data_IF_491145233881
#
_entry.id   IF_491145233881
#
_cell.length_a   1.000
_cell.length_b   1.000
_cell.length_c   1.000
_cell.angle_alpha   90.00
_cell.angle_beta   90.00
_cell.angle_gamma   90.00
#
_symmetry.space_group_name_H-M   'P 1'
#
loop_
_entity.id
_entity.type
_entity.pdbx_description
1 polymer ?
#
# COMPACT_ATOMS: atom_id res chain seq x y z
N UNK A 1 -14.52 17.96 8.35
CA UNK A 1 -15.03 16.48 8.26
C UNK A 1 -13.65 15.70 8.48
N UNK A 2 -13.74 14.61 9.89
CA UNK A 2 -12.71 13.91 9.99
C UNK A 2 -13.11 12.23 9.87
N UNK A 3 -12.78 11.57 9.03
CA UNK A 3 -13.00 10.08 9.15
C UNK A 3 -12.44 9.11 9.93
N UNK A 4 -12.47 8.41 11.22
CA UNK A 4 -11.96 7.54 11.41
C UNK A 4 -11.82 6.62 10.97
N UNK A 5 -10.57 6.07 10.20
CA UNK A 5 -9.80 4.66 9.75
C UNK A 5 -9.20 3.74 10.45
N UNK A 6 -9.87 4.35 11.85
CA UNK A 6 -9.33 2.59 13.05
C UNK A 6 -10.17 1.98 12.78
N UNK A 7 -11.07 2.02 11.69
CA UNK A 7 -11.80 -0.07 11.36
C UNK A 7 -11.70 0.40 9.80
N UNK A 8 -10.89 0.29 8.76
CA UNK A 8 -10.59 -0.10 7.30
C UNK A 8 -9.51 -0.05 7.04
N UNK A 9 -8.68 0.17 7.23
CA UNK A 9 -7.10 -0.05 6.24
C UNK A 9 -6.83 -1.31 6.26
N UNK A 10 -7.12 -2.16 5.27
CA UNK A 10 -6.49 -3.00 5.15
C UNK A 10 -5.99 -3.60 4.10
N UNK A 11 -4.00 -3.91 4.51
CA UNK A 11 -3.40 -4.28 3.21
C UNK A 11 -3.81 -5.49 2.61
N UNK A 12 -4.62 -5.47 1.70
CA UNK A 12 -5.13 -7.21 1.17
C UNK A 12 -3.97 -7.82 0.73
N UNK A 13 -3.62 -7.32 -0.16
CA UNK A 13 -2.06 -8.35 -1.30
C UNK A 13 -1.27 -7.42 -1.64
N UNK A 14 -0.03 -7.39 -1.40
CA UNK A 14 0.63 -7.29 -2.35
C UNK A 14 2.10 -8.51 -2.46
N UNK A 15 1.56 -8.87 -3.56
CA UNK A 15 2.60 -9.75 -4.58
C UNK A 15 3.74 -9.65 -5.00
N UNK A 16 5.14 -10.60 -5.31
CA UNK A 16 6.22 -10.41 -5.84
C UNK A 16 6.12 -10.72 -7.17
N UNK A 17 6.42 -9.48 -8.10
CA UNK A 17 7.04 -10.14 -9.59
C UNK A 17 8.52 -10.32 -9.61
N UNK A 18 8.83 -11.39 -10.20
CA UNK A 18 10.04 -11.46 -10.49
C UNK A 18 10.52 -11.48 -12.08
N UNK A 19 11.86 -10.41 -12.04
CA UNK A 19 12.36 -10.68 -13.03
C UNK A 19 13.29 -12.26 -13.65
N UNK A 20 12.92 -12.97 -14.23
CA UNK A 20 12.82 -14.54 -14.86
C UNK A 20 14.53 -14.36 -14.79
N UNK A 21 15.18 -15.33 -14.04
CA UNK A 21 16.57 -15.91 -14.20
C UNK A 21 16.45 -17.32 -14.68
N UNK A 22 16.82 -17.35 -15.77
CA UNK A 22 16.83 -18.92 -16.23
C UNK A 22 17.52 -19.71 -15.11
N UNK A 23 16.43 -21.39 -15.77
CA UNK A 23 16.26 -22.55 -15.08
C UNK A 23 16.80 -22.66 -13.53
N UNK A 24 15.65 -23.26 -13.30
CA UNK A 24 15.55 -24.79 -12.43
C UNK A 24 14.12 -24.90 -12.16
N UNK A 25 13.19 -26.44 -13.02
CA UNK A 25 12.19 -26.37 -12.17
C UNK A 25 12.68 -27.05 -10.98
N UNK A 26 11.89 -26.14 -10.14
CA UNK A 26 11.11 -26.89 -8.59
C UNK A 26 10.12 -25.32 -8.33
N UNK A 27 8.97 -25.77 -8.55
CA UNK A 27 7.73 -25.23 -8.17
C UNK A 27 7.68 -25.18 -6.28
N UNK A 28 8.52 -24.56 -6.09
CA UNK A 28 8.70 -24.09 -4.80
C UNK A 28 7.83 -22.78 -4.59
N UNK A 29 6.40 -22.86 -4.28
CA UNK A 29 6.00 -21.73 -4.04
C UNK A 29 6.29 -21.46 -2.53
N UNK A 30 7.77 -20.39 -2.83
CA UNK A 30 8.13 -20.15 -1.80
C UNK A 30 7.59 -18.75 -1.33
N UNK A 31 6.46 -18.19 -0.23
CA UNK A 31 5.59 -17.90 0.42
C UNK A 31 6.46 -16.41 1.09
N UNK A 32 7.37 -16.21 0.27
CA UNK A 32 8.23 -15.01 0.85
C UNK A 32 7.60 -13.71 1.46
N UNK A 33 7.29 -13.84 2.69
CA UNK A 33 6.09 -12.82 3.66
C UNK A 33 6.67 -11.71 3.43
N UNK A 34 6.19 -11.38 2.55
CA UNK A 34 6.01 -9.84 2.32
C UNK A 34 4.62 -8.88 3.24
N UNK A 35 4.57 -7.97 3.75
CA UNK A 35 3.64 -7.42 5.07
C UNK A 35 3.90 -6.05 5.05
N UNK A 36 2.73 -5.33 5.16
CA UNK A 36 2.56 -4.42 5.06
C UNK A 36 1.33 -3.96 6.07
N UNK A 37 1.77 -2.64 6.03
CA UNK A 37 1.02 -1.80 7.16
C UNK A 37 0.35 -0.28 6.95
N UNK A 38 -0.55 0.32 7.72
CA UNK A 38 -0.25 1.81 7.76
C UNK A 38 0.70 1.85 8.92
N UNK A 39 2.21 3.08 8.10
CA UNK A 39 2.34 3.18 9.39
C UNK A 39 2.61 4.97 9.56
N UNK A 40 3.71 5.42 10.70
CA UNK A 40 4.14 6.92 10.56
C UNK A 40 5.11 7.14 9.70
N UNK A 41 5.49 8.56 9.63
CA UNK A 41 6.58 8.83 9.25
C UNK A 41 7.88 8.71 9.30
N UNK A 42 7.85 7.85 10.44
CA UNK A 42 9.60 7.09 11.19
C UNK A 42 8.95 5.46 10.29
N UNK A 43 8.33 5.61 9.49
CA UNK A 43 8.13 3.78 9.13
C UNK A 43 7.71 2.58 10.12
N UNK A 44 7.07 3.07 11.08
CA UNK A 44 7.08 2.22 12.44
C UNK A 44 5.33 1.69 11.94
N UNK A 45 4.65 1.23 11.96
CA UNK A 45 3.18 0.27 11.88
C UNK A 45 2.81 1.11 13.16
N UNK A 46 1.86 1.91 12.62
CA UNK A 46 0.89 2.52 13.51
C UNK A 46 -0.55 2.86 12.66
N UNK A 47 -1.65 2.89 13.60
CA UNK A 47 -3.08 3.37 12.60
C UNK A 47 -3.15 4.60 12.51
N UNK A 48 -3.37 5.62 11.74
CA UNK A 48 -3.85 6.76 12.02
C UNK A 48 -5.06 7.28 11.28
N UNK A 49 -5.67 8.30 12.29
CA UNK A 49 -6.98 8.54 11.79
C UNK A 49 -6.68 9.94 10.81
N UNK A 50 -6.90 9.68 9.69
CA UNK A 50 -6.53 10.72 8.42
C UNK A 50 -7.70 11.64 8.06
N UNK A 51 -7.29 13.03 8.10
CA UNK A 51 -8.41 14.12 7.24
C UNK A 51 -8.04 14.37 6.06
N UNK A 52 -8.74 14.70 5.53
CA UNK A 52 -8.69 15.15 3.99
C UNK A 52 -7.19 16.02 3.79
N UNK A 53 -6.44 15.88 2.86
CA UNK A 53 -5.23 16.45 2.48
C UNK A 53 -4.08 15.60 2.93
N UNK A 54 -4.31 15.36 4.44
CA UNK A 54 -2.66 14.68 5.17
C UNK A 54 -2.06 13.28 4.18
N UNK A 55 -1.01 13.14 4.60
CA UNK A 55 -0.16 12.41 4.38
C UNK A 55 -0.75 10.94 4.58
N UNK A 56 -1.08 9.89 4.10
CA UNK A 56 -1.15 8.65 4.67
C UNK A 56 0.23 7.87 4.14
N UNK A 57 1.15 7.05 4.88
CA UNK A 57 1.89 6.23 4.73
C UNK A 57 2.14 4.72 5.32
N UNK A 58 2.31 4.19 3.97
CA UNK A 58 2.13 2.47 3.95
C UNK A 58 3.55 2.47 4.29
N UNK A 59 3.82 1.13 5.19
CA UNK A 59 4.99 0.45 5.01
C UNK A 59 5.34 -0.88 4.28
N UNK A 60 5.70 -1.37 3.75
CA UNK A 60 5.89 -3.10 2.99
C UNK A 60 7.22 -3.57 3.40
N UNK A 61 7.17 -4.74 4.12
CA UNK A 61 8.58 -4.93 4.47
C UNK A 61 8.38 -6.84 4.43
N UNK A 62 10.07 -6.72 4.23
CA UNK A 62 9.82 -8.69 4.68
C UNK A 62 10.68 -9.03 5.42
N UNK A 63 10.22 -10.20 5.93
CA UNK A 63 11.22 -10.65 7.05
C UNK A 63 11.85 -12.33 6.66
N UNK A 64 12.11 -12.33 5.30
CA UNK A 64 13.05 -13.08 4.60
C UNK A 64 14.25 -12.43 4.48
N UNK A 65 15.38 -13.54 4.35
CA UNK A 65 16.44 -12.95 4.93
C UNK A 65 17.56 -12.99 3.41
N UNK A 66 16.85 -14.30 2.55
CA UNK A 66 16.81 -14.05 0.71
C UNK A 66 16.84 -13.48 0.10
N UNK A 67 15.50 -12.49 0.52
CA UNK A 67 14.83 -11.61 -0.50
C UNK A 67 14.98 -10.12 0.28
N UNK A 68 15.13 -9.26 -1.19
CA UNK A 68 15.04 -8.12 -1.31
C UNK A 68 14.00 -7.39 -1.80
N UNK A 69 13.65 -6.25 -1.11
CA UNK A 69 12.18 -4.95 -1.95
C UNK A 69 13.28 -4.76 -2.74
N UNK A 70 12.75 -4.49 -3.87
CA UNK A 70 13.49 -3.82 -5.44
C UNK A 70 12.43 -2.45 -5.91
N UNK A 71 10.86 -2.41 -5.66
CA UNK A 71 10.25 -1.09 -5.76
C UNK A 71 8.53 -1.97 -5.04
N UNK A 72 7.77 -0.96 -5.73
CA UNK A 72 6.46 -1.27 -5.48
C UNK A 72 6.09 -1.14 -7.36
N UNK A 73 5.39 -2.13 -7.44
CA UNK A 73 4.88 -2.30 -9.02
C UNK A 73 3.67 -1.31 -9.04
N UNK A 74 2.33 -1.74 -8.17
CA UNK A 74 1.47 -1.06 -8.18
C UNK A 74 1.13 -1.11 -6.58
N UNK A 75 -0.30 0.08 -6.22
CA UNK A 75 -0.67 0.16 -5.32
C UNK A 75 -1.99 1.08 -5.60
N UNK A 76 -2.75 0.66 -5.29
CA UNK A 76 -4.04 0.86 -5.03
C UNK A 76 -5.30 1.55 -3.65
N UNK A 77 -5.68 2.40 -3.67
CA UNK A 77 -6.91 2.80 -2.91
C UNK A 77 -7.99 2.57 -3.14
N UNK A 78 -9.11 2.21 -2.59
CA UNK A 78 -10.62 1.76 -2.59
C UNK A 78 -11.17 1.71 -1.98
N UNK A 79 -12.41 3.04 -1.88
CA UNK A 79 -13.10 2.95 -0.99
C UNK A 79 -14.47 2.62 -1.67
N UNK A 80 -15.19 1.70 -1.00
CA UNK A 80 -16.38 1.41 -1.41
C UNK A 80 -17.69 2.50 -0.54
N UNK A 81 -18.52 3.05 -1.22
CA UNK A 81 -19.26 4.07 0.21
C UNK A 81 -20.50 4.11 0.44
N UNK A 82 -20.96 2.54 -0.05
CA UNK A 82 -22.23 1.66 0.05
C UNK A 82 -23.55 2.14 -0.60
N UNK A 83 -23.14 2.68 -1.78
CA UNK A 83 -24.02 3.10 -2.82
C UNK A 83 -23.66 2.41 -4.26
N UNK A 84 -22.84 1.35 -4.21
CA UNK A 84 -22.78 0.93 -5.30
C UNK A 84 -21.36 1.66 -6.58
N UNK A 85 -21.10 2.96 -5.85
CA UNK A 85 -19.93 3.64 -6.82
C UNK A 85 -18.63 3.36 -5.41
N UNK A 86 -18.24 2.15 -6.13
CA UNK A 86 -16.55 2.31 -6.08
C UNK A 86 -15.85 3.36 -6.72
N UNK A 87 -14.95 4.34 -5.53
CA UNK A 87 -14.22 5.29 -5.58
C UNK A 87 -12.72 4.24 -5.69
N UNK A 88 -11.94 4.70 -6.37
CA UNK A 88 -10.25 4.15 -6.65
C UNK A 88 -9.61 5.10 -6.76
N UNK A 89 -7.99 5.15 -6.32
CA UNK A 89 -7.12 5.59 -6.56
C UNK A 89 -6.01 5.12 -7.07
N UNK A 90 -5.14 5.39 -7.69
CA UNK A 90 -3.71 4.09 -8.07
C UNK A 90 -2.42 5.83 -7.52
N UNK A 91 -1.99 5.28 -6.31
CA UNK A 91 -0.40 5.68 -6.16
C UNK A 91 0.66 5.32 -7.30
N UNK A 92 0.71 4.18 -7.19
CA UNK A 92 1.47 3.96 -7.99
C UNK A 92 1.11 2.47 -8.62
N UNK A 93 1.36 3.00 -10.25
CA UNK A 93 1.24 1.71 -11.91
C UNK A 93 2.18 1.72 -12.53
N UNK A 94 2.56 0.80 -13.02
CA UNK A 94 3.60 0.08 -13.53
C UNK A 94 4.93 0.66 -12.62
N UNK A 95 5.70 0.30 -11.73
CA UNK A 95 6.34 1.04 -10.84
C UNK A 95 6.78 2.48 -10.52
N UNK A 96 5.55 2.68 -11.26
CA UNK A 96 5.64 4.80 -11.46
C UNK A 96 4.31 5.29 -10.35
N UNK A 97 5.38 6.08 -9.15
CA UNK A 97 4.35 6.84 -8.48
C UNK A 97 3.50 8.36 -8.93
N UNK A 98 2.30 8.51 -8.77
CA UNK A 98 1.87 9.41 -9.35
C UNK A 98 2.16 10.98 -8.16
N UNK A 99 1.94 11.91 -8.94
CA UNK A 99 2.61 12.90 -8.72
C UNK A 99 2.48 13.28 -7.47
N UNK A 100 1.08 13.16 -6.16
CA UNK A 100 1.26 12.85 -5.09
C UNK A 100 1.40 11.71 -4.17
N UNK A 101 2.40 10.70 -4.60
CA UNK A 101 2.75 9.67 -4.23
C UNK A 101 4.61 9.66 -3.97
N UNK A 102 5.17 9.35 -2.88
CA UNK A 102 6.35 9.34 -3.16
C UNK A 102 6.96 7.55 -2.32
N UNK A 103 8.29 7.46 -2.77
CA UNK A 103 8.65 6.16 -2.24
C UNK A 103 9.64 5.74 -1.90
N UNK A 104 10.30 5.54 -0.96
CA UNK A 104 11.30 5.47 0.05
C UNK A 104 11.86 4.05 0.08
N UNK A 105 12.85 3.73 -0.23
CA UNK A 105 13.09 1.97 -0.27
C UNK A 105 14.21 2.47 0.73
N UNK A 106 14.46 1.73 1.86
CA UNK A 106 15.26 1.52 3.27
C UNK A 106 15.87 0.02 3.36
N UNK A 107 16.92 0.03 2.88
CA UNK A 107 17.78 -1.33 3.45
C UNK A 107 17.37 -2.26 2.73
N UNK A 108 16.90 -2.09 1.67
CA UNK A 108 15.92 -3.25 0.73
C UNK A 108 15.06 -4.46 1.39
N UNK A 109 14.84 -3.64 2.78
CA UNK A 109 13.67 -4.95 3.34
C UNK A 109 12.54 -3.88 3.73
N UNK A 110 12.80 -2.93 3.67
CA UNK A 110 11.82 -1.83 3.97
C UNK A 110 11.28 -1.18 2.79
N UNK A 111 10.16 -0.82 2.44
CA UNK A 111 9.81 0.15 1.57
C UNK A 111 8.65 1.05 2.16
N UNK A 112 8.49 2.69 2.41
CA UNK A 112 7.97 3.53 2.76
C UNK A 112 7.29 4.05 1.94
N UNK A 113 5.73 4.19 1.58
CA UNK A 113 5.31 4.97 0.60
C UNK A 113 4.17 6.18 0.96
N UNK A 114 4.72 7.31 0.81
CA UNK A 114 4.09 8.60 1.06
C UNK A 114 2.63 8.84 0.56
N UNK A 115 1.59 8.97 0.37
CA UNK A 115 0.86 9.42 -0.20
C UNK A 115 -0.29 10.71 -0.07
N UNK A 116 -0.73 11.55 -0.46
CA UNK A 116 -1.89 12.28 -0.11
C UNK A 116 -3.02 11.91 -0.21
N UNK A 117 -3.42 12.00 0.45
CA UNK A 117 -5.13 11.61 0.70
C UNK A 117 -6.26 12.21 -0.15
N UNK A 118 -6.50 12.33 -0.68
CA UNK A 118 -7.93 12.97 -1.72
C UNK A 118 -9.27 13.49 -0.92
N UNK A 119 -9.46 14.62 -1.39
CA UNK A 119 -10.86 15.10 -0.59
C UNK A 119 -11.97 13.94 -1.34
N UNK A 120 -11.75 13.15 -2.80
CA UNK A 120 -13.16 12.28 -2.73
C UNK A 120 -13.04 10.71 -1.92
N UNK A 121 -12.04 10.60 -1.17
CA UNK A 121 -12.72 10.20 -0.29
C UNK A 121 -13.29 10.32 1.20
N UNK A 122 -13.52 11.40 1.28
CA UNK A 122 -14.07 11.93 2.04
C UNK A 122 -15.90 12.90 2.03
N UNK A 123 -16.23 12.84 0.81
CA UNK A 123 -17.19 13.24 0.33
C UNK A 123 -18.59 13.12 0.82
N UNK A 124 -18.72 11.55 2.01
CA UNK A 124 -19.69 11.16 2.48
C UNK A 124 -19.67 11.57 3.82
N UNK A 125 -20.61 11.73 5.19
CA UNK A 125 -20.84 11.64 6.21
C UNK A 125 -19.78 10.29 6.75
N UNK A 126 -20.00 9.39 5.75
CA UNK A 126 -19.97 7.84 6.43
C UNK A 126 -19.49 6.94 5.05
N UNK A 127 -18.66 7.41 5.00
CA UNK A 127 -17.32 7.06 3.54
C UNK A 127 -17.02 5.43 3.09
N UNK A 128 -17.37 4.63 4.60
CA UNK A 128 -16.72 3.56 4.49
C UNK A 128 -15.39 3.40 4.73
N UNK A 129 -14.78 1.92 4.16
CA UNK A 129 -13.49 2.01 4.88
C UNK A 129 -12.18 2.44 3.15
N UNK A 130 -11.43 2.76 3.69
CA UNK A 130 -10.06 2.69 2.43
C UNK A 130 -9.05 1.62 2.96
N UNK A 131 -9.43 0.64 1.94
CA UNK A 131 -8.54 -0.47 1.63
C UNK A 131 -7.17 -0.59 0.60
N UNK A 132 -6.48 -0.79 1.21
CA UNK A 132 -4.93 -0.31 0.35
C UNK A 132 -4.17 -2.15 -0.58
N UNK A 133 -4.64 -2.07 -1.70
CA UNK A 133 -4.14 -3.29 -2.46
C UNK A 133 -2.77 -2.94 -3.86
N UNK A 134 -1.60 -4.13 -3.83
CA UNK A 134 -0.96 -3.46 -4.52
C UNK A 134 0.36 -4.81 -4.86
N UNK A 135 1.32 -4.36 -5.25
CA UNK A 135 1.67 -5.64 -5.79
C UNK A 135 3.79 -4.79 -5.57
N UNK A 136 4.39 -5.43 -4.94
CA UNK A 136 5.94 -5.33 -4.65
C UNK A 136 7.01 -6.27 -5.40
#
# INVERSE_FOLDING_TARGET
ITIGLTQGFSVTNIDLEREAADETDEEANLDYGVAACQCNEFAECATEILVQGDDVYICVYTNATDVKLVGIESLDFIQNDGDDDEFSVRPIENGLPNALTAIDLRDGKRVSIRSQMLSAFFVNDNPGDVIATGVA
#
